data_IF_525305952444
#
_entry.id   IF_525305952444
#
_cell.length_a   1.000
_cell.length_b   1.000
_cell.length_c   1.000
_cell.angle_alpha   90.00
_cell.angle_beta   90.00
_cell.angle_gamma   90.00
#
_symmetry.space_group_name_H-M   'P 1'
#
loop_
_entity.id
_entity.type
_entity.pdbx_description
1 polymer ?
#
# COMPACT_ATOMS: atom_id res chain seq x y z
N UNK A 1 -18.62 5.89 1.32
CA UNK A 1 -17.68 4.61 1.74
C UNK A 1 -18.25 3.73 1.13
N UNK A 2 -17.16 3.53 0.15
CA UNK A 2 -16.56 2.11 -0.57
C UNK A 2 -16.49 0.85 0.24
N UNK A 3 -16.88 -0.07 0.36
CA UNK A 3 -16.18 -0.77 1.37
C UNK A 3 -15.16 -1.83 0.19
N UNK A 4 -14.23 -2.10 1.64
CA UNK A 4 -12.86 -3.06 1.31
C UNK A 4 -13.74 -4.46 0.69
N UNK A 5 -13.47 -4.45 -0.64
CA UNK A 5 -13.37 -6.13 -1.08
C UNK A 5 -12.08 -7.16 -0.46
N UNK A 6 -12.68 -8.43 -0.55
CA UNK A 6 -11.22 -9.28 -0.21
C UNK A 6 -10.09 -9.15 -1.15
N UNK A 7 -10.46 -8.46 -2.29
CA UNK A 7 -9.24 -8.48 -3.59
C UNK A 7 -9.06 -6.85 -3.81
N UNK A 8 -9.70 -5.77 -3.06
CA UNK A 8 -9.46 -4.64 -3.08
C UNK A 8 -7.96 -4.61 -1.61
N UNK A 9 -7.14 -4.09 -2.05
CA UNK A 9 -5.65 -4.38 -1.19
C UNK A 9 -5.50 -2.53 -1.30
N UNK A 10 -5.47 -2.15 -2.34
CA UNK A 10 -5.09 -0.19 -1.85
C UNK A 10 -6.38 0.70 -2.93
N UNK A 11 -6.55 1.40 -2.44
CA UNK A 11 -7.42 3.11 -2.87
C UNK A 11 -6.77 4.10 -3.25
N UNK A 12 -6.69 4.85 -4.33
CA UNK A 12 -7.07 6.32 -4.32
C UNK A 12 -8.20 7.06 -3.46
N UNK A 13 -7.62 7.62 -2.76
CA UNK A 13 -8.45 8.87 -1.69
C UNK A 13 -8.93 9.92 -2.26
N UNK A 14 -9.10 10.28 -3.38
CA UNK A 14 -8.89 11.32 -4.34
C UNK A 14 -9.92 12.66 -3.95
N UNK A 15 -11.27 11.71 -3.54
CA UNK A 15 -12.36 12.85 -2.96
C UNK A 15 -11.98 13.34 -1.79
N UNK A 16 -10.78 13.06 -1.28
CA UNK A 16 -10.79 13.58 0.68
C UNK A 16 -9.50 14.11 0.10
N UNK A 17 -8.46 13.98 -0.46
CA UNK A 17 -7.31 14.43 -0.61
C UNK A 17 -7.86 16.04 -1.46
N UNK A 18 -8.32 15.76 -2.20
CA UNK A 18 -9.37 17.10 -2.77
C UNK A 18 -10.12 18.23 -1.79
N UNK A 19 -11.21 17.44 -0.91
CA UNK A 19 -11.80 18.25 -0.04
C UNK A 19 -10.53 18.73 0.92
N UNK A 20 -9.89 18.27 1.27
CA UNK A 20 -8.63 18.77 1.93
C UNK A 20 -8.04 19.48 1.78
N UNK A 21 -8.24 19.97 0.66
CA UNK A 21 -7.05 21.41 -0.45
C UNK A 21 -7.22 22.28 0.11
N UNK A 22 -6.65 23.49 0.65
CA UNK A 22 -6.83 24.90 1.93
C UNK A 22 -7.82 25.56 0.85
N UNK A 23 -7.76 25.51 -0.41
CA UNK A 23 -8.42 26.48 -1.77
C UNK A 23 -9.42 26.26 -2.11
N UNK A 24 -9.71 24.79 -2.75
CA UNK A 24 -10.81 23.97 -3.10
C UNK A 24 -10.29 24.28 -4.60
N UNK A 25 -9.51 24.52 -5.54
CA UNK A 25 -9.04 24.77 -6.39
C UNK A 25 -8.71 23.09 -6.81
N UNK A 26 -8.81 22.48 -7.91
CA UNK A 26 -8.69 21.08 -8.23
C UNK A 26 -7.16 20.78 -8.39
N UNK A 27 -6.02 21.79 -8.10
CA UNK A 27 -4.75 21.90 -7.93
C UNK A 27 -3.96 22.17 -6.97
N UNK A 28 -4.76 22.44 -5.46
CA UNK A 28 -4.57 22.42 -4.12
C UNK A 28 -5.05 21.10 -3.30
N UNK A 29 -4.33 19.90 -4.22
CA UNK A 29 -4.21 18.87 -3.38
C UNK A 29 -3.49 18.89 -2.19
N UNK A 30 -3.33 18.18 -1.12
CA UNK A 30 -2.77 17.86 -0.03
C UNK A 30 -1.76 16.54 -1.04
N UNK A 31 -2.06 15.33 -1.47
CA UNK A 31 -0.64 14.88 -2.10
C UNK A 31 0.48 15.75 -3.10
N UNK A 32 -0.32 16.59 -3.65
CA UNK A 32 0.23 17.98 -4.42
C UNK A 32 1.22 18.52 -3.69
N UNK A 33 1.29 19.29 -2.42
CA UNK A 33 2.21 19.39 -1.34
C UNK A 33 2.68 18.64 -0.97
N UNK A 34 2.14 17.83 -0.76
CA UNK A 34 3.74 16.50 -0.31
C UNK A 34 4.78 16.17 -1.34
N UNK A 35 4.27 16.00 -2.39
CA UNK A 35 5.09 15.90 -3.84
C UNK A 35 6.30 17.18 -3.74
N UNK A 36 5.84 18.36 -4.43
CA UNK A 36 6.56 19.65 -4.42
C UNK A 36 7.53 19.83 -2.83
N UNK A 37 6.96 19.75 -1.43
CA UNK A 37 7.92 19.68 -0.02
C UNK A 37 9.00 18.37 -0.12
N UNK A 38 8.87 17.01 -1.00
CA UNK A 38 9.61 15.79 -1.09
C UNK A 38 10.08 15.79 -2.53
N UNK A 39 10.12 17.05 -3.63
CA UNK A 39 11.06 16.61 -4.87
C UNK A 39 12.59 16.70 -4.63
N UNK A 40 13.03 17.37 -3.52
CA UNK A 40 14.82 17.08 -3.21
C UNK A 40 15.01 15.24 -3.25
N UNK A 41 14.05 14.41 -3.15
CA UNK A 41 13.85 13.19 -3.21
C UNK A 41 13.80 12.49 -4.34
N UNK A 42 13.45 13.25 -5.08
CA UNK A 42 13.76 12.72 -6.90
C UNK A 42 14.87 13.12 -7.58
N UNK A 43 15.63 12.44 -7.59
CA UNK A 43 17.24 12.39 -8.69
C UNK A 43 16.74 12.49 -9.94
N UNK A 44 17.22 13.91 -10.93
CA UNK A 44 17.16 14.33 -12.15
C UNK A 44 16.78 13.12 -12.97
N UNK A 45 17.89 12.10 -12.66
CA UNK A 45 17.85 10.83 -13.64
C UNK A 45 16.54 9.54 -12.95
N UNK A 46 15.97 10.13 -12.45
CA UNK A 46 14.58 9.13 -12.04
C UNK A 46 13.18 10.03 -12.55
N UNK A 47 13.77 11.15 -12.48
CA UNK A 47 12.25 11.59 -13.46
C UNK A 47 11.80 10.96 -14.55
N UNK A 48 13.18 10.48 -15.48
CA UNK A 48 12.53 10.27 -16.92
C UNK A 48 12.12 8.55 -16.41
N UNK A 49 12.69 8.08 -15.84
CA UNK A 49 12.43 6.77 -15.59
C UNK A 49 11.25 6.13 -15.09
N UNK A 50 10.04 5.70 -15.51
CA UNK A 50 8.58 5.26 -15.26
C UNK A 50 8.86 4.43 -13.58
N UNK A 51 9.59 3.35 -13.55
CA UNK A 51 9.98 2.44 -12.21
C UNK A 51 10.02 3.56 -11.32
N UNK A 52 11.30 4.58 -11.13
CA UNK A 52 12.16 5.47 -10.38
C UNK A 52 10.90 5.93 -9.97
N UNK A 53 10.87 7.17 -10.54
CA UNK A 53 9.48 7.66 -10.42
C UNK A 53 8.03 7.55 -9.95
N UNK A 54 7.81 6.61 -9.96
CA UNK A 54 6.48 5.76 -9.56
C UNK A 54 6.82 5.36 -7.92
N UNK A 55 8.27 5.18 -7.93
CA UNK A 55 8.52 4.46 -6.42
C UNK A 55 8.75 5.62 -5.69
N UNK A 56 8.87 6.41 -6.03
CA UNK A 56 9.35 7.56 -5.09
C UNK A 56 7.55 8.35 -4.65
N UNK A 57 7.03 8.30 -5.87
CA UNK A 57 5.35 9.41 -6.22
C UNK A 57 4.38 8.52 -5.10
N UNK A 58 4.93 6.89 -4.97
CA UNK A 58 4.48 5.91 -4.42
C UNK A 58 4.71 6.35 -2.64
N UNK A 59 5.61 6.36 -2.72
CA UNK A 59 6.85 6.19 -1.03
C UNK A 59 5.59 7.65 -0.66
N UNK A 60 5.46 9.39 -1.37
CA UNK A 60 4.95 9.91 -0.70
C UNK A 60 3.54 9.85 -0.65
N UNK A 61 2.61 9.23 -1.49
CA UNK A 61 1.59 8.96 -1.60
C UNK A 61 1.23 7.82 -0.07
N UNK A 62 1.73 6.99 0.65
CA UNK A 62 1.47 6.38 1.76
C UNK A 62 2.65 6.98 2.48
N UNK A 63 1.67 5.65 3.99
CA UNK A 63 2.24 6.54 5.42
C UNK A 63 3.95 6.12 5.32
N UNK A 64 4.79 6.45 5.75
CA UNK A 64 4.30 7.36 7.31
C UNK A 64 4.62 8.78 6.80
N UNK A 65 5.00 9.34 5.55
CA UNK A 65 5.01 10.20 4.89
C UNK A 65 3.88 11.49 4.78
N UNK A 66 2.98 10.61 3.63
CA UNK A 66 1.33 11.25 3.70
C UNK A 66 0.42 10.64 5.09
N UNK A 67 -0.21 10.86 6.06
CA UNK A 67 -1.03 10.80 6.86
C UNK A 67 -2.18 11.66 7.09
N UNK A 68 -3.22 11.16 6.97
CA UNK A 68 -3.74 9.80 6.24
C UNK A 68 -2.98 9.83 4.73
N UNK A 69 -2.58 8.62 4.48
CA UNK A 69 -1.99 9.01 2.87
C UNK A 69 -2.85 9.11 1.58
N UNK A 70 -2.80 9.50 0.47
CA UNK A 70 -3.36 9.53 -0.57
C UNK A 70 -4.02 8.32 -0.98
N UNK A 71 -2.61 7.27 -1.23
CA UNK A 71 -3.25 5.74 -1.29
C UNK A 71 -3.52 5.34 0.66
N UNK A 72 -5.15 4.22 0.59
CA UNK A 72 -5.16 3.96 1.26
C UNK A 72 -4.50 2.15 1.39
N UNK A 73 -4.46 2.13 2.02
CA UNK A 73 -4.21 0.30 2.24
C UNK A 73 -5.60 -0.17 2.77
N UNK A 74 -5.44 -1.64 2.81
CA UNK A 74 -6.51 -2.09 3.97
C UNK A 74 -6.06 -2.56 5.13
N UNK A 75 -7.02 -2.16 6.00
CA UNK A 75 -6.27 -2.07 7.53
C UNK A 75 -5.81 -3.26 7.77
N UNK A 76 -5.80 -3.95 7.35
CA UNK A 76 -5.28 -5.68 7.88
C UNK A 76 -4.47 -6.04 7.42
N UNK A 77 -3.67 -5.34 6.16
CA UNK A 77 -2.23 -5.18 6.00
C UNK A 77 -1.30 -4.79 6.36
N UNK A 78 -0.14 -5.06 6.56
CA UNK A 78 1.02 -4.16 7.35
C UNK A 78 1.42 -3.16 6.68
N UNK A 79 2.13 -3.53 5.32
CA UNK A 79 2.24 -2.64 3.96
C UNK A 79 2.16 -3.09 2.93
N UNK A 80 1.98 -2.24 1.89
CA UNK A 80 2.03 -2.04 0.56
C UNK A 80 3.07 -0.78 -0.15
N UNK A 81 4.34 -1.40 -0.74
CA UNK A 81 5.35 -0.49 -1.10
C UNK A 81 6.03 -1.00 -2.33
N UNK A 82 6.26 -0.27 -3.08
CA UNK A 82 6.80 -0.31 -4.32
C UNK A 82 8.46 -0.09 -4.01
N UNK A 83 9.49 -1.26 -4.96
CA UNK A 83 10.59 -0.86 -5.16
C UNK A 83 11.16 -1.34 -5.96
N UNK A 84 12.70 -0.65 -5.95
CA UNK A 84 12.91 -1.21 -7.46
C UNK A 84 14.44 -2.57 -6.91
N UNK A 85 14.53 -3.45 -7.32
CA UNK A 85 15.36 -4.47 -7.29
C UNK A 85 16.74 -3.84 -7.36
N UNK A 86 18.09 -3.88 -6.81
CA UNK A 86 19.19 -3.62 -6.75
C UNK A 86 19.98 -4.18 -7.70
N UNK A 87 19.76 -5.26 -8.04
CA UNK A 87 20.33 -6.10 -8.95
C UNK A 87 20.72 -6.11 -10.52
N UNK A 88 19.20 -5.84 -10.78
CA UNK A 88 18.69 -5.26 -12.14
C UNK A 88 17.56 -4.35 -12.36
N UNK A 89 17.08 -3.41 -11.48
CA UNK A 89 16.22 -2.01 -11.32
C UNK A 89 14.67 -2.56 -11.69
N UNK A 90 14.65 -3.68 -11.35
CA UNK A 90 13.22 -4.35 -11.84
C UNK A 90 12.04 -3.61 -11.10
N UNK A 91 11.06 -3.30 -11.11
CA UNK A 91 9.76 -2.64 -10.25
C UNK A 91 9.29 -3.86 -9.38
N UNK A 92 9.59 -3.78 -8.38
CA UNK A 92 8.93 -5.13 -7.15
C UNK A 92 7.26 -4.52 -6.22
N UNK A 93 6.29 -5.31 -6.03
CA UNK A 93 5.43 -4.60 -5.38
C UNK A 93 5.97 -5.85 -4.26
N UNK A 94 5.87 -5.31 -2.86
CA UNK A 94 6.17 -5.61 -2.10
C UNK A 94 5.15 -5.53 -0.93
N UNK A 95 4.12 -6.52 -0.30
CA UNK A 95 3.54 -6.47 0.54
C UNK A 95 3.07 -7.65 2.03
N UNK A 96 3.01 -6.53 2.46
CA UNK A 96 3.45 -7.50 4.22
C UNK A 96 2.17 -7.46 4.78
N UNK A 97 1.91 -9.22 5.09
CA UNK A 97 0.46 -9.22 5.49
C UNK A 97 0.71 -10.11 7.19
N UNK A 98 0.25 -9.74 8.25
CA UNK A 98 0.25 -10.57 9.23
C UNK A 98 -1.02 -11.57 8.87
N UNK A 99 -0.26 -12.79 9.53
CA UNK A 99 -0.55 -14.33 9.06
C UNK A 99 -0.93 -14.65 10.67
N UNK A 100 -2.45 -14.85 11.09
CA UNK A 100 -2.97 -15.20 12.55
C UNK A 100 -2.26 -16.97 12.17
N UNK A 101 -1.95 -17.29 13.26
CA UNK A 101 -1.26 -18.84 13.38
C UNK A 101 -2.67 -19.83 13.48
N UNK A 102 -3.77 -18.77 13.78
CA UNK A 102 -5.11 -19.96 13.51
C UNK A 102 -5.42 -20.06 12.68
N UNK A 103 -5.21 -19.97 11.13
CA UNK A 103 -5.27 -19.89 9.74
C UNK A 103 -4.59 -20.87 9.43
N UNK A 104 -3.10 -21.27 10.23
CA UNK A 104 -2.57 -22.12 9.68
C UNK A 104 -2.85 -24.00 9.91
N UNK A 105 -2.64 -24.91 9.13
CA UNK A 105 -3.40 -26.00 9.40
C UNK A 105 -2.30 -26.86 10.93
N UNK A 106 -3.31 -27.26 11.29
CA UNK A 106 -3.57 -27.96 12.93
C UNK A 106 -2.28 -28.42 13.01
N UNK A 107 -1.39 -29.08 12.19
CA UNK A 107 -0.05 -29.45 12.35
C UNK A 107 0.74 -29.10 12.23
N UNK A 108 0.99 -27.81 12.00
CA UNK A 108 2.17 -26.68 12.17
C UNK A 108 1.73 -25.30 12.82
N UNK A 109 0.44 -25.57 13.82
CA UNK A 109 0.17 -24.67 14.77
C UNK A 109 1.55 -24.97 15.93
N UNK A 110 1.49 -23.56 17.16
CA UNK A 110 2.17 -23.80 17.83
C UNK A 110 1.25 -25.28 18.72
N UNK A 111 1.81 -25.82 19.54
CA UNK A 111 1.65 -27.08 20.59
C UNK A 111 1.13 -26.38 21.81
N UNK A 112 1.77 -25.24 22.00
CA UNK A 112 1.68 -24.82 23.23
C UNK A 112 0.81 -23.10 23.15
N UNK A 113 0.06 -22.50 24.58
CA UNK A 113 -0.26 -21.68 24.84
C UNK A 113 0.39 -20.42 24.23
N UNK A 114 -0.02 -19.81 22.74
CA UNK A 114 0.53 -18.24 22.99
C UNK A 114 -1.05 -17.57 22.60
N UNK A 115 -0.60 -16.16 22.43
CA UNK A 115 -1.58 -15.01 21.41
C UNK A 115 -1.32 -15.36 20.18
N UNK A 116 -2.08 -14.54 19.40
CA UNK A 116 -2.02 -14.65 17.96
C UNK A 116 -2.40 -12.91 17.75
N UNK A 117 -2.23 -12.30 16.45
CA UNK A 117 -2.25 -10.97 15.82
C UNK A 117 -4.18 -10.79 16.57
N UNK A 118 -4.01 -9.67 16.88
CA UNK A 118 -5.92 -9.44 17.73
C UNK A 118 -6.69 -8.28 16.53
N UNK A 119 -7.48 -8.36 16.17
CA UNK A 119 -8.34 -7.02 15.65
C UNK A 119 -8.75 -6.02 16.29
N UNK A 120 -8.75 -4.69 15.79
CA UNK A 120 -8.91 -3.53 16.81
C UNK A 120 -10.09 -3.46 16.74
N UNK A 121 -10.49 -3.42 17.87
CA UNK A 121 -11.96 -3.53 18.67
C UNK A 121 -12.23 -2.21 18.29
N UNK A 122 -11.85 -0.84 18.45
CA UNK A 122 -12.55 0.40 18.09
C UNK A 122 -12.32 0.55 16.36
N UNK A 123 -12.49 -0.42 15.15
CA UNK A 123 -12.85 -0.69 13.80
C UNK A 123 -14.06 -0.45 13.89
N UNK A 124 -14.91 0.62 14.04
CA UNK A 124 -16.32 0.35 13.83
C UNK A 124 -16.76 0.71 11.92
N UNK A 125 -15.82 0.15 11.28
CA UNK A 125 -16.46 -0.51 9.67
C UNK A 125 -16.82 -1.44 9.79
N UNK A 126 -17.44 -2.12 8.83
CA UNK A 126 -18.07 -3.21 7.97
C UNK A 126 -17.03 -3.52 7.02
N UNK A 127 -15.98 -4.25 7.34
CA UNK A 127 -14.91 -4.93 6.57
C UNK A 127 -13.85 -5.29 7.08
N UNK A 128 -12.25 -5.65 6.51
CA UNK A 128 -11.17 -5.74 7.13
C UNK A 128 -10.75 -5.02 8.32
N UNK A 129 -10.68 -5.54 9.22
CA UNK A 129 -9.96 -4.55 10.31
C UNK A 129 -8.58 -4.61 10.48
N UNK A 130 -7.71 -3.96 11.15
CA UNK A 130 -6.34 -3.86 11.45
C UNK A 130 -6.28 -4.70 12.58
N UNK A 131 -5.33 -5.43 12.26
CA UNK A 131 -4.17 -6.34 12.87
C UNK A 131 -3.25 -5.66 14.20
N UNK A 132 -3.14 -5.95 15.22
CA UNK A 132 -2.48 -5.26 16.22
C UNK A 132 -2.07 -6.59 17.07
N UNK A 133 -0.88 -5.66 17.49
CA UNK A 133 0.06 -7.14 18.79
C UNK A 133 -1.15 -6.91 19.93
N UNK A 134 -0.92 -8.26 20.54
CA UNK A 134 -1.82 -8.48 21.79
C UNK A 134 -1.35 -7.01 22.76
N UNK A 135 -2.63 -6.66 23.45
CA UNK A 135 -2.20 -5.49 24.09
C UNK A 135 -1.42 -5.58 25.92
N UNK A 136 -2.13 -7.29 25.94
CA UNK A 136 -1.89 -7.90 27.20
C UNK A 136 -0.65 -8.29 26.90
N UNK A 137 0.39 -8.24 27.30
CA UNK A 137 1.76 -8.89 27.03
C UNK A 137 2.32 -9.68 28.52
N UNK A 138 1.33 -10.02 29.27
CA UNK A 138 1.48 -10.99 30.61
C UNK A 138 1.31 -12.79 29.88
N UNK A 139 1.11 -12.84 28.65
CA UNK A 139 1.39 -14.26 28.12
C UNK A 139 2.62 -13.90 26.75
N UNK A 140 2.66 -14.83 26.43
CA UNK A 140 3.73 -14.93 25.37
C UNK A 140 2.62 -14.81 23.96
N UNK A 141 3.32 -13.95 22.92
CA UNK A 141 2.88 -13.67 21.91
C UNK A 141 3.41 -14.69 20.90
N UNK A 142 2.66 -14.90 19.62
CA UNK A 142 3.46 -15.74 18.23
C UNK A 142 2.97 -14.84 16.88
N UNK A 143 3.73 -13.87 16.47
CA UNK A 143 3.07 -12.98 15.86
C UNK A 143 3.60 -13.14 14.18
N UNK A 144 3.41 -14.06 13.41
CA UNK A 144 3.66 -14.21 11.95
C UNK A 144 3.25 -13.45 10.78
N UNK A 145 4.17 -12.74 10.10
CA UNK A 145 3.81 -12.00 9.03
C UNK A 145 4.30 -13.19 7.54
N UNK A 146 3.53 -12.38 6.82
CA UNK A 146 3.96 -13.35 5.09
C UNK A 146 4.44 -11.60 4.44
N UNK A 147 5.82 -12.13 3.27
CA UNK A 147 6.25 -11.00 2.46
C UNK A 147 5.73 -11.18 0.85
N UNK A 148 4.48 -10.90 0.41
CA UNK A 148 4.71 -11.33 -0.84
C UNK A 148 5.19 -10.31 -1.81
N UNK A 149 6.56 -10.61 -2.27
CA UNK A 149 7.11 -9.72 -3.26
C UNK A 149 7.09 -10.23 -4.83
N UNK A 150 6.08 -9.35 -5.43
CA UNK A 150 5.86 -9.91 -6.87
C UNK A 150 6.20 -8.69 -8.49
N UNK A 151 7.50 -9.55 -9.03
CA UNK A 151 7.76 -8.72 -10.07
C UNK A 151 6.79 -8.19 -10.45
N UNK A 152 6.55 -6.17 -11.47
CA UNK A 152 6.04 -5.52 -11.97
C UNK A 152 6.57 -5.61 -13.42
N UNK A 153 6.45 -6.60 -13.87
CA UNK A 153 7.74 -6.76 -15.29
C UNK A 153 6.95 -6.40 -16.78
N UNK A 154 5.57 -6.94 -16.23
CA UNK A 154 4.41 -6.57 -16.97
C UNK A 154 3.55 -5.74 -17.42
N UNK A 155 3.85 -4.56 -16.06
CA UNK A 155 3.17 -3.49 -16.15
C UNK A 155 3.54 -2.65 -17.34
N UNK A 156 2.52 -1.77 -17.85
CA UNK A 156 2.58 -0.79 -18.48
C UNK A 156 2.57 0.52 -17.73
N UNK A 157 3.72 1.61 -17.40
CA UNK A 157 3.56 2.53 -16.19
C UNK A 157 3.71 3.71 -17.09
N UNK A 158 3.09 4.41 -16.20
CA UNK A 158 2.94 5.96 -16.58
C UNK A 158 4.41 6.44 -17.33
N UNK A 159 4.79 7.31 -18.18
CA UNK A 159 5.74 7.74 -18.44
C UNK A 159 5.84 9.27 -18.29
N UNK A 160 7.02 9.38 -17.54
CA UNK A 160 6.81 10.75 -16.88
C UNK A 160 7.48 12.20 -17.26
N UNK A 161 6.84 12.95 -17.84
CA UNK A 161 6.99 14.28 -18.26
C UNK A 161 8.75 14.35 -18.22
N UNK A 162 9.08 14.09 -17.55
CA UNK A 162 10.35 14.09 -16.62
C UNK A 162 11.56 15.58 -16.39
N UNK A 163 10.48 17.10 -17.47
CA UNK A 163 10.89 18.06 -17.17
C UNK A 163 9.57 18.58 -16.85
N UNK A 164 9.23 19.57 -15.76
CA UNK A 164 7.81 20.27 -15.27
C UNK A 164 8.06 21.41 -15.19
N UNK A 165 7.46 22.57 -16.49
CA UNK A 165 7.53 23.86 -16.22
C UNK A 165 6.72 24.59 -15.17
N UNK A 166 5.97 23.83 -14.81
CA UNK A 166 4.88 24.29 -13.91
C UNK A 166 4.54 23.21 -13.06
N UNK A 167 4.41 23.44 -11.60
CA UNK A 167 3.98 22.33 -10.44
C UNK A 167 2.72 21.08 -10.87
N UNK A 168 1.93 21.85 -11.56
CA UNK A 168 0.92 20.94 -11.21
C UNK A 168 1.33 20.02 -12.64
N UNK A 169 1.83 20.05 -13.17
CA UNK A 169 2.30 18.73 -14.75
C UNK A 169 2.55 17.55 -13.97
N UNK A 170 3.78 17.85 -12.83
CA UNK A 170 4.45 16.69 -11.66
C UNK A 170 3.21 16.18 -10.95
N UNK A 171 2.66 16.79 -10.56
CA UNK A 171 0.99 16.42 -9.69
C UNK A 171 0.43 15.81 -10.57
N UNK A 172 0.04 16.44 -11.82
CA UNK A 172 -0.61 15.10 -12.94
C UNK A 172 -0.18 13.60 -13.14
N UNK A 173 1.33 13.71 -13.22
CA UNK A 173 1.88 12.76 -13.74
C UNK A 173 2.07 11.53 -12.56
N UNK A 174 2.36 12.51 -11.35
CA UNK A 174 2.33 11.52 -10.00
C UNK A 174 0.98 10.79 -9.49
N UNK A 175 -0.15 11.54 -9.87
CA UNK A 175 -0.98 11.01 -9.55
C UNK A 175 -2.09 9.77 -10.84
N UNK A 176 -1.33 10.36 -11.86
CA UNK A 176 -1.50 8.58 -13.03
C UNK A 176 -0.99 7.98 -12.66
N UNK A 177 0.55 7.87 -12.53
CA UNK A 177 1.10 7.39 -12.27
C UNK A 177 0.91 6.00 -11.17
N UNK A 178 0.53 6.77 -9.83
CA UNK A 178 -0.17 6.04 -8.72
C UNK A 178 -1.35 5.74 -9.01
N UNK A 179 -2.31 6.09 -9.24
CA UNK A 179 -3.62 5.60 -10.26
C UNK A 179 -3.51 3.70 -10.78
N UNK A 180 -2.75 4.40 -11.32
CA UNK A 180 -2.18 3.05 -12.67
C UNK A 180 -1.87 1.85 -11.73
N UNK A 181 -0.95 2.10 -10.70
CA UNK A 181 -0.28 1.38 -9.58
C UNK A 181 -0.97 0.64 -8.90
N UNK A 182 -2.27 1.45 -8.49
CA UNK A 182 -3.37 0.64 -7.10
C UNK A 182 -3.90 -0.13 -8.37
N UNK A 183 -4.48 0.01 -9.63
CA UNK A 183 -5.17 -1.00 -10.56
C UNK A 183 -4.33 -1.95 -10.76
N UNK A 184 -3.23 -2.26 -10.89
CA UNK A 184 -2.13 -3.34 -11.51
C UNK A 184 -2.10 -4.10 -9.87
N UNK A 185 -1.77 -3.79 -8.40
CA UNK A 185 -1.95 -4.23 -7.48
C UNK A 185 -3.08 -4.94 -7.40
N UNK A 186 -3.90 -4.44 -7.13
CA UNK A 186 -5.69 -4.90 -7.26
C UNK A 186 -5.80 -5.87 -8.03
N UNK A 187 -5.40 -5.70 -9.10
CA UNK A 187 -5.41 -7.04 -10.29
C UNK A 187 -4.68 -8.14 -9.91
N UNK A 188 -2.90 -7.81 -9.72
CA UNK A 188 -1.87 -8.60 -9.51
C UNK A 188 -2.03 -9.61 -8.35
N UNK A 189 -2.00 -8.68 -7.23
CA UNK A 189 -1.90 -9.39 -5.44
C UNK A 189 -3.19 -9.26 -4.92
N UNK A 190 -3.96 -8.40 -5.60
CA UNK A 190 -5.45 -9.25 -4.72
C UNK A 190 -6.16 -10.30 -4.09
N UNK A 191 -6.19 -11.24 -5.44
CA UNK A 191 -6.62 -12.71 -5.21
C UNK A 191 -5.55 -13.58 -4.55
N UNK A 192 -4.14 -13.18 -4.41
CA UNK A 192 -3.18 -14.05 -3.87
C UNK A 192 -3.33 -13.74 -2.82
N UNK A 193 -3.30 -12.53 -2.08
CA UNK A 193 -3.49 -11.78 -0.79
C UNK A 193 -4.90 -12.53 0.11
N UNK A 194 -5.76 -12.29 -1.08
CA UNK A 194 -7.38 -13.08 -0.71
C UNK A 194 -7.22 -14.40 0.04
N UNK A 195 -6.49 -15.37 -1.03
CA UNK A 195 -6.42 -16.95 -0.71
C UNK A 195 -5.19 -17.18 0.73
N UNK A 196 -4.41 -16.29 0.87
CA UNK A 196 -3.32 -15.94 1.79
C UNK A 196 -3.89 -15.77 3.48
N UNK A 197 -4.80 -14.87 3.46
CA UNK A 197 -5.83 -14.83 4.50
C UNK A 197 -7.13 -15.00 4.41
N UNK A 198 -6.92 -16.50 3.75
CA UNK A 198 -8.13 -17.04 3.95
C UNK A 198 -9.82 -16.67 3.53
N UNK A 199 -9.95 -15.46 3.04
CA UNK A 199 -11.11 -15.06 2.25
C UNK A 199 -11.47 -15.88 1.38
N UNK A 200 -10.70 -16.72 0.50
CA UNK A 200 -11.54 -17.45 -0.45
C UNK A 200 -11.42 -18.71 -0.10
N UNK A 201 -11.44 -19.32 1.32
CA UNK A 201 -11.57 -20.32 1.15
C UNK A 201 -10.23 -21.72 0.92
N UNK A 202 -9.14 -20.78 0.82
CA UNK A 202 -7.99 -21.52 0.12
C UNK A 202 -7.29 -22.05 1.82
N UNK A 203 -7.58 -23.48 1.78
CA UNK A 203 -6.78 -24.21 2.90
C UNK A 203 -5.03 -24.16 1.96
N UNK A 204 -3.82 -24.37 2.48
CA UNK A 204 -2.38 -24.33 1.76
C UNK A 204 -2.96 -26.44 1.49
#
# INVERSE_FOLDING_TARGET
MTDWSDTTLVRVADDYDREMGDTGAPLDSRFGRYLTQNLDGLWEEDRKDPAAFLVWAWSIATPPIMSPGYVRIRPDLGAVRLTQSPYDGRLLVVIETPVQHGQLTKDVRPPYAVRDWESDRYSYSDGPRALQAPEDESKPALLLAATLRLPADDWTLHQPAGTWPVEELLIDDAKQAVALAVKQINASAGHRIAKLVGAEGGHW
#
